data_IF_434670886553
#
_entry.id   IF_434670886553
#
_cell.length_a   1.000
_cell.length_b   1.000
_cell.length_c   1.000
_cell.angle_alpha   90.00
_cell.angle_beta   90.00
_cell.angle_gamma   90.00
#
_symmetry.space_group_name_H-M   'P 1'
#
loop_
_entity.id
_entity.type
_entity.pdbx_description
1 polymer ?
#
# COMPACT_ATOMS: atom_id res chain seq x y z
N UNK A 1 7.17 11.33 -52.22
CA UNK A 1 7.07 11.22 -50.39
C UNK A 1 6.66 9.59 -50.04
N UNK A 2 8.06 9.18 -50.56
CA UNK A 2 8.07 7.38 -49.58
C UNK A 2 8.00 7.25 -47.90
N UNK A 3 6.29 6.88 -48.40
CA UNK A 3 6.08 6.04 -47.03
C UNK A 3 7.06 5.38 -45.93
N UNK A 4 7.48 5.98 -44.96
CA UNK A 4 7.92 4.56 -44.21
C UNK A 4 9.14 4.15 -44.27
N UNK A 5 10.22 4.67 -44.47
CA UNK A 5 11.29 3.95 -44.82
C UNK A 5 11.92 3.16 -43.81
N UNK A 6 11.58 1.83 -44.27
CA UNK A 6 12.38 0.78 -42.89
C UNK A 6 14.04 0.83 -42.96
N UNK A 7 14.59 1.37 -41.70
CA UNK A 7 15.82 1.03 -41.92
C UNK A 7 16.73 -0.32 -42.39
N UNK A 8 17.34 -0.82 -43.15
CA UNK A 8 17.83 -1.42 -43.76
C UNK A 8 19.45 -1.14 -44.08
N UNK A 9 20.67 -1.76 -42.89
CA UNK A 9 21.74 -1.47 -42.79
C UNK A 9 22.11 -2.38 -43.82
N UNK A 10 22.01 -3.34 -44.71
CA UNK A 10 22.81 -4.22 -45.48
C UNK A 10 22.51 -2.77 -47.20
N UNK A 11 21.38 -2.48 -47.30
CA UNK A 11 21.64 -1.16 -48.21
C UNK A 11 22.67 -0.10 -48.21
N UNK A 12 22.54 0.36 -46.83
CA UNK A 12 24.09 1.28 -46.85
C UNK A 12 25.36 0.45 -46.72
N UNK A 13 25.44 -0.45 -46.36
CA UNK A 13 27.10 -1.32 -45.73
C UNK A 13 27.44 -1.47 -47.27
N UNK A 14 26.26 -2.03 -48.07
CA UNK A 14 26.81 -2.59 -49.59
C UNK A 14 27.77 -1.62 -50.16
N UNK A 15 27.06 -0.33 -50.45
CA UNK A 15 27.26 0.88 -51.55
C UNK A 15 28.94 1.41 -50.56
N UNK A 16 28.56 1.64 -49.26
CA UNK A 16 29.42 2.09 -48.39
C UNK A 16 31.15 0.42 -48.30
N UNK A 17 30.61 -0.34 -48.64
CA UNK A 17 32.00 -1.44 -48.64
C UNK A 17 32.43 -1.23 -50.36
N UNK A 18 31.71 -1.13 -51.31
CA UNK A 18 32.02 -0.96 -52.68
C UNK A 18 32.99 0.12 -52.65
N UNK A 19 32.79 1.47 -52.22
CA UNK A 19 32.94 2.69 -52.32
C UNK A 19 34.17 3.02 -51.59
N UNK A 20 34.66 1.64 -50.50
CA UNK A 20 35.88 1.90 -49.76
C UNK A 20 37.12 0.53 -50.56
N UNK A 21 36.62 -0.04 -51.68
CA UNK A 21 37.68 -0.64 -52.46
C UNK A 21 38.67 0.55 -53.19
N UNK A 22 38.53 1.70 -53.15
CA UNK A 22 39.20 2.48 -53.48
C UNK A 22 40.73 2.71 -53.07
N UNK A 23 40.01 2.22 -51.50
CA UNK A 23 41.60 2.26 -50.45
C UNK A 23 41.82 1.35 -50.19
N UNK A 24 43.36 1.26 -49.82
CA UNK A 24 43.85 0.01 -49.05
C UNK A 24 43.48 -0.32 -47.95
N UNK A 25 43.47 -1.63 -47.81
CA UNK A 25 42.77 -1.89 -46.26
C UNK A 25 43.55 -1.56 -44.85
N UNK A 26 45.50 -1.38 -45.43
CA UNK A 26 46.08 -0.48 -44.19
C UNK A 26 45.49 0.88 -43.41
N UNK A 27 45.02 1.79 -44.80
CA UNK A 27 44.26 3.22 -44.20
C UNK A 27 43.27 2.91 -44.24
N UNK A 28 42.39 1.76 -44.72
CA UNK A 28 41.14 1.84 -43.98
C UNK A 28 41.39 1.61 -42.50
N UNK A 29 42.35 0.88 -41.86
CA UNK A 29 42.51 0.80 -40.13
C UNK A 29 43.76 1.41 -39.74
N UNK A 30 43.26 2.74 -39.35
CA UNK A 30 43.91 3.33 -38.66
C UNK A 30 44.78 2.69 -37.79
N UNK A 31 46.33 2.57 -37.46
CA UNK A 31 47.18 2.06 -36.19
C UNK A 31 46.09 2.56 -34.75
N UNK A 32 45.76 3.96 -34.79
CA UNK A 32 45.65 4.21 -33.45
C UNK A 32 43.75 3.81 -32.73
N UNK A 33 43.51 2.96 -33.64
CA UNK A 33 41.95 2.65 -33.67
C UNK A 33 41.28 1.74 -33.74
N UNK A 34 42.24 0.45 -32.59
CA UNK A 34 42.03 -0.58 -32.80
C UNK A 34 40.74 -0.83 -31.54
N UNK A 35 39.32 -0.79 -32.03
CA UNK A 35 38.61 -0.64 -30.96
C UNK A 35 37.27 0.67 -31.45
N UNK A 36 37.70 1.26 -32.42
CA UNK A 36 36.95 1.98 -33.09
C UNK A 36 36.29 1.48 -34.25
N UNK A 37 34.78 1.19 -34.14
CA UNK A 37 34.11 0.53 -35.36
C UNK A 37 34.28 0.73 -36.80
N UNK A 38 35.03 0.59 -37.70
CA UNK A 38 34.75 0.73 -39.02
C UNK A 38 33.56 1.06 -39.25
N UNK A 39 33.18 2.44 -40.08
CA UNK A 39 31.95 2.52 -40.56
C UNK A 39 31.30 1.50 -41.12
N UNK A 40 32.06 0.45 -42.14
CA UNK A 40 31.36 -0.54 -42.70
C UNK A 40 31.89 -1.94 -41.76
N UNK A 41 31.22 -3.04 -41.89
CA UNK A 41 32.15 -4.28 -41.47
C UNK A 41 33.46 -4.68 -42.63
N UNK A 42 34.26 -4.57 -42.72
CA UNK A 42 35.79 -4.94 -43.36
C UNK A 42 35.47 -6.34 -43.48
N UNK A 43 34.76 -7.05 -44.09
CA UNK A 43 34.52 -7.97 -44.65
C UNK A 43 36.30 -8.24 -45.55
N UNK A 44 36.56 -9.76 -45.44
CA UNK A 44 37.73 -10.17 -45.74
C UNK A 44 38.28 -9.87 -47.42
N UNK A 45 39.13 -9.01 -47.21
CA UNK A 45 39.17 -8.27 -48.54
C UNK A 45 41.00 -8.11 -48.53
N UNK A 46 41.20 -8.33 -50.18
CA UNK A 46 42.64 -8.17 -50.32
C UNK A 46 43.74 -6.63 -49.83
N UNK A 47 44.76 -6.55 -49.53
CA UNK A 47 45.59 -5.78 -48.90
C UNK A 47 45.50 -4.54 -49.91
N UNK A 48 45.84 -4.82 -50.58
CA UNK A 48 45.65 -3.99 -51.79
C UNK A 48 44.10 -3.58 -52.11
N UNK A 49 44.47 -1.96 -53.05
CA UNK A 49 42.76 -1.23 -53.37
C UNK A 49 42.43 -1.99 -54.55
N UNK A 50 41.63 -2.29 -54.93
CA UNK A 50 41.19 -2.63 -55.87
C UNK A 50 40.38 -1.80 -57.19
N UNK A 51 39.93 -1.06 -57.06
CA UNK A 51 38.93 0.14 -57.66
C UNK A 51 39.58 1.19 -57.74
N UNK A 52 41.30 1.62 -57.46
CA UNK A 52 42.01 2.86 -57.67
C UNK A 52 42.28 3.30 -58.93
N UNK A 53 42.58 1.85 -59.85
CA UNK A 53 43.04 2.18 -61.56
C UNK A 53 42.34 2.88 -62.23
N UNK A 54 42.98 4.22 -62.98
CA UNK A 54 41.98 4.35 -64.22
C UNK A 54 41.83 3.97 -65.71
N UNK A 55 40.73 3.32 -65.75
CA UNK A 55 40.31 2.75 -66.63
C UNK A 55 39.98 3.82 -68.17
N UNK A 56 40.81 4.34 -68.60
CA UNK A 56 40.34 6.04 -69.55
C UNK A 56 38.86 5.12 -70.47
N UNK A 57 37.90 5.52 -69.78
CA UNK A 57 36.52 5.37 -70.47
C UNK A 57 35.75 6.65 -70.32
N UNK A 58 35.30 6.55 -71.24
CA UNK A 58 34.34 8.06 -71.38
C UNK A 58 33.31 7.75 -70.88
N UNK A 59 32.64 8.61 -69.65
CA UNK A 59 31.57 8.14 -68.73
C UNK A 59 30.23 9.10 -69.36
N UNK A 60 29.26 8.40 -69.57
CA UNK A 60 28.18 8.78 -69.94
C UNK A 60 26.64 8.92 -68.96
N UNK A 61 26.38 9.57 -68.18
CA UNK A 61 25.50 9.96 -67.32
C UNK A 61 24.29 9.23 -67.64
N UNK A 62 23.87 8.51 -68.07
CA UNK A 62 22.40 8.28 -69.48
C UNK A 62 21.92 7.40 -68.59
N UNK A 63 21.87 6.72 -67.49
CA UNK A 63 21.56 5.70 -65.95
C UNK A 63 20.73 6.25 -65.59
N UNK A 64 19.18 6.06 -66.22
CA UNK A 64 18.29 6.58 -65.49
C UNK A 64 17.50 5.25 -64.48
N UNK A 65 17.91 4.59 -64.95
CA UNK A 65 17.59 3.28 -63.22
C UNK A 65 19.23 2.82 -62.79
N UNK A 66 19.47 2.91 -61.69
CA UNK A 66 20.43 2.08 -61.11
C UNK A 66 20.59 0.55 -61.02
N UNK A 67 19.67 0.27 -60.79
CA UNK A 67 19.53 -1.16 -61.14
C UNK A 67 19.16 -1.89 -62.67
N UNK A 68 19.01 -1.26 -63.95
CA UNK A 68 19.55 -1.07 -65.06
C UNK A 68 21.10 -1.64 -65.75
N UNK A 69 21.57 -1.38 -64.91
CA UNK A 69 23.46 -1.91 -64.61
C UNK A 69 23.67 -2.93 -64.85
N UNK A 70 23.00 -3.92 -64.31
CA UNK A 70 23.79 -5.62 -64.35
C UNK A 70 22.78 -5.79 -65.58
N UNK A 71 21.98 -5.36 -66.29
CA UNK A 71 21.46 -6.21 -67.70
C UNK A 71 22.70 -6.57 -68.74
N UNK A 72 23.83 -5.76 -68.95
CA UNK A 72 24.59 -6.18 -69.87
C UNK A 72 26.24 -6.51 -69.46
N UNK A 73 26.85 -7.79 -69.17
CA UNK A 73 27.82 -8.34 -68.69
C UNK A 73 29.14 -7.74 -69.67
N UNK A 74 29.35 -7.42 -70.37
CA UNK A 74 30.19 -6.73 -71.57
C UNK A 74 30.80 -5.08 -71.21
N UNK A 75 30.26 -4.78 -70.25
CA UNK A 75 30.35 -3.09 -69.46
C UNK A 75 30.89 -2.87 -68.23
N UNK A 76 31.13 -3.90 -67.36
CA UNK A 76 31.57 -3.47 -66.33
C UNK A 76 32.74 -2.95 -65.97
N UNK A 77 32.64 -1.50 -65.96
CA UNK A 77 34.01 -1.03 -65.89
C UNK A 77 33.83 -0.58 -64.00
N UNK A 78 35.20 -0.23 -63.67
CA UNK A 78 35.11 -0.32 -61.79
C UNK A 78 34.62 0.92 -61.74
N UNK A 79 34.60 2.13 -62.72
CA UNK A 79 33.80 3.52 -62.88
C UNK A 79 32.14 3.42 -63.04
N UNK A 80 31.69 2.41 -63.70
CA UNK A 80 30.03 2.24 -63.29
C UNK A 80 29.77 1.73 -61.72
N UNK A 81 30.10 0.96 -61.62
CA UNK A 81 30.17 0.03 -60.38
C UNK A 81 30.52 1.52 -58.90
N UNK A 82 31.34 2.24 -59.04
CA UNK A 82 31.34 3.24 -58.44
C UNK A 82 30.34 4.47 -58.43
N UNK A 83 30.31 4.43 -59.48
CA UNK A 83 28.58 5.44 -59.80
C UNK A 83 27.89 4.95 -59.19
N UNK A 84 27.33 3.44 -59.43
CA UNK A 84 26.26 3.05 -59.12
C UNK A 84 26.25 3.06 -58.02
N UNK A 85 26.95 2.51 -57.13
CA UNK A 85 27.48 2.73 -55.51
C UNK A 85 27.01 4.41 -54.92
N UNK A 86 27.82 5.14 -55.14
CA UNK A 86 27.42 6.64 -55.08
C UNK A 86 25.69 6.83 -55.19
N UNK A 87 25.49 6.79 -56.54
CA UNK A 87 23.94 6.78 -56.59
C UNK A 87 23.19 6.24 -55.63
N UNK A 88 23.26 4.95 -55.63
CA UNK A 88 22.47 4.01 -54.58
C UNK A 88 22.82 4.96 -52.57
N UNK A 89 23.90 5.54 -52.76
CA UNK A 89 24.35 5.85 -51.60
C UNK A 89 23.52 7.17 -51.18
N UNK A 90 23.32 8.25 -52.60
CA UNK A 90 22.46 9.19 -52.06
C UNK A 90 21.27 9.27 -52.58
N UNK A 91 20.69 8.15 -52.94
CA UNK A 91 18.70 7.28 -52.86
C UNK A 91 18.58 6.78 -51.22
N UNK A 92 19.15 6.34 -51.22
CA UNK A 92 19.27 6.02 -49.45
C UNK A 92 19.43 6.66 -48.60
N UNK A 93 20.41 7.59 -48.90
CA UNK A 93 19.97 8.81 -47.87
C UNK A 93 18.96 9.87 -47.76
N UNK A 94 19.00 10.21 -49.29
CA UNK A 94 17.47 10.92 -49.37
C UNK A 94 16.56 10.16 -48.67
N UNK A 95 16.47 8.68 -48.71
CA UNK A 95 15.11 8.45 -48.20
C UNK A 95 14.96 8.19 -46.67
N UNK A 96 16.47 8.33 -45.71
CA UNK A 96 16.43 8.38 -44.80
C UNK A 96 16.34 9.31 -43.45
N UNK A 97 15.96 10.57 -44.55
CA UNK A 97 16.15 12.18 -43.96
C UNK A 97 15.30 12.08 -42.73
N UNK A 98 13.95 11.14 -42.08
CA UNK A 98 13.18 11.37 -41.67
C UNK A 98 13.99 10.75 -40.17
N UNK A 99 15.23 9.88 -40.16
CA UNK A 99 15.60 8.79 -39.11
C UNK A 99 16.55 9.83 -38.07
N UNK A 100 16.06 9.55 -37.23
CA UNK A 100 16.54 10.42 -35.95
C UNK A 100 18.33 9.71 -35.50
N UNK A 101 18.55 8.52 -36.18
CA UNK A 101 20.02 8.17 -35.99
C UNK A 101 20.79 8.70 -37.26
N UNK A 102 20.49 9.69 -38.05
CA UNK A 102 20.95 9.74 -39.20
C UNK A 102 22.37 10.27 -38.93
N UNK A 103 22.97 11.18 -38.39
CA UNK A 103 23.99 12.01 -38.67
C UNK A 103 25.12 11.15 -37.57
N UNK A 104 24.82 10.43 -36.47
CA UNK A 104 25.74 9.58 -36.04
C UNK A 104 26.07 8.23 -36.41
N UNK A 105 24.81 7.49 -36.92
CA UNK A 105 24.77 6.02 -37.79
C UNK A 105 25.26 5.98 -39.05
N UNK A 106 24.80 6.98 -39.98
CA UNK A 106 25.41 7.44 -41.45
C UNK A 106 25.98 8.28 -41.58
N UNK A 107 25.77 9.55 -41.16
CA UNK A 107 26.43 11.13 -41.55
C UNK A 107 28.24 10.68 -41.23
N UNK A 108 28.28 10.33 -39.96
CA UNK A 108 29.98 10.78 -39.30
C UNK A 108 30.49 9.35 -40.21
N UNK A 109 30.18 8.03 -40.42
CA UNK A 109 30.81 7.04 -40.91
C UNK A 109 31.09 7.15 -42.32
N UNK A 110 30.39 7.61 -42.80
CA UNK A 110 29.95 8.31 -44.25
C UNK A 110 30.83 9.25 -44.39
N UNK A 111 31.10 10.09 -43.57
CA UNK A 111 32.12 11.48 -43.96
C UNK A 111 33.23 10.71 -43.52
N UNK A 112 33.76 10.43 -42.17
CA UNK A 112 34.90 9.59 -42.55
C UNK A 112 35.52 8.29 -43.73
N UNK A 113 34.71 8.14 -44.20
CA UNK A 113 34.95 7.48 -45.38
C UNK A 113 35.51 8.10 -46.32
N UNK A 114 34.42 8.95 -46.86
CA UNK A 114 34.91 10.02 -48.41
C UNK A 114 36.40 10.83 -47.51
N UNK A 115 36.70 11.11 -46.66
CA UNK A 115 37.87 11.50 -46.26
C UNK A 115 38.62 10.95 -46.35
N UNK A 116 38.86 9.44 -46.63
CA UNK A 116 39.47 8.83 -46.25
C UNK A 116 39.54 8.53 -48.38
N UNK A 117 38.71 8.24 -48.79
CA UNK A 117 38.55 7.88 -50.35
C UNK A 117 39.02 9.33 -50.94
N UNK A 118 38.51 10.55 -50.60
CA UNK A 118 39.16 12.05 -51.60
C UNK A 118 40.15 11.88 -52.49
N UNK A 119 41.07 11.51 -51.90
CA UNK A 119 42.84 11.46 -52.67
C UNK A 119 42.65 10.22 -53.79
N UNK A 120 41.92 9.44 -53.61
CA UNK A 120 41.96 7.86 -54.28
C UNK A 120 40.21 7.86 -55.48
N UNK A 121 39.64 9.07 -55.06
CA UNK A 121 38.46 9.10 -56.57
C UNK A 121 39.03 9.28 -57.46
N UNK A 122 38.42 8.62 -58.55
CA UNK A 122 38.55 8.55 -60.25
C UNK A 122 38.07 10.15 -60.72
N UNK A 123 38.74 11.10 -61.22
CA UNK A 123 38.34 11.98 -62.19
C UNK A 123 37.11 12.14 -62.40
N UNK A 124 36.73 11.17 -63.14
CA UNK A 124 35.44 10.99 -63.57
C UNK A 124 34.16 11.12 -62.49
N UNK A 125 34.54 10.59 -61.46
CA UNK A 125 33.60 10.74 -60.44
C UNK A 125 33.46 11.42 -59.28
N UNK A 126 34.22 12.56 -59.71
CA UNK A 126 35.09 13.95 -58.42
C UNK A 126 33.70 14.66 -57.96
N UNK A 127 32.79 14.73 -59.31
CA UNK A 127 31.55 15.97 -59.38
C UNK A 127 30.60 14.61 -58.17
N UNK A 128 30.58 13.83 -59.14
CA UNK A 128 29.35 12.87 -58.14
C UNK A 128 30.04 12.63 -56.53
N UNK A 129 31.22 11.79 -55.98
CA UNK A 129 31.61 11.79 -54.64
C UNK A 129 31.30 13.40 -54.49
N UNK A 130 31.54 14.86 -54.71
CA UNK A 130 31.15 15.68 -54.29
C UNK A 130 29.50 16.14 -53.76
N UNK A 131 29.25 15.64 -54.47
CA UNK A 131 27.47 15.82 -54.79
C UNK A 131 26.78 14.96 -53.60
N UNK A 132 27.34 13.79 -53.23
CA UNK A 132 26.87 12.56 -53.01
C UNK A 132 27.39 13.70 -51.06
N UNK A 133 28.38 13.84 -50.55
CA UNK A 133 29.35 14.32 -49.71
C UNK A 133 28.45 15.13 -49.59
N UNK A 134 28.07 16.33 -50.56
CA UNK A 134 27.56 17.56 -49.76
C UNK A 134 25.83 17.02 -49.50
N UNK A 135 25.09 16.74 -49.68
CA UNK A 135 23.47 15.91 -49.88
C UNK A 135 23.81 14.98 -48.43
N UNK A 136 24.59 14.51 -48.04
CA UNK A 136 24.92 13.85 -46.77
C UNK A 136 25.41 14.85 -45.49
N UNK A 137 26.22 15.70 -46.04
CA UNK A 137 26.62 16.72 -44.91
C UNK A 137 25.00 17.38 -44.54
N UNK A 138 24.69 18.16 -45.98
CA UNK A 138 23.05 18.84 -45.59
C UNK A 138 22.06 17.67 -44.40
N UNK A 139 21.90 16.58 -44.82
CA UNK A 139 20.66 15.99 -44.28
C UNK A 139 21.06 15.58 -42.13
N UNK A 140 22.42 15.64 -42.37
CA UNK A 140 23.06 15.65 -41.39
C UNK A 140 22.63 16.78 -40.39
N UNK A 141 23.33 17.93 -41.14
CA UNK A 141 23.11 19.31 -40.80
C UNK A 141 21.84 19.45 -40.38
N UNK A 142 20.92 19.60 -40.93
CA UNK A 142 19.27 19.41 -40.59
C UNK A 142 19.18 17.99 -39.57
N UNK A 143 19.24 16.93 -39.86
CA UNK A 143 18.53 16.46 -38.77
C UNK A 143 19.63 16.87 -37.23
N UNK A 144 20.35 17.56 -37.27
CA UNK A 144 21.00 17.55 -36.16
C UNK A 144 20.60 18.81 -35.61
N UNK A 145 19.93 20.04 -36.31
CA UNK A 145 19.41 21.06 -35.76
C UNK A 145 18.00 20.84 -35.44
N UNK A 146 17.63 19.20 -35.54
CA UNK A 146 16.08 19.29 -35.14
C UNK A 146 16.27 18.39 -33.77
N UNK A 147 17.10 17.91 -33.84
CA UNK A 147 17.71 16.78 -32.89
C UNK A 147 16.85 17.20 -31.47
N UNK A 148 16.40 15.74 -30.88
CA UNK A 148 16.10 15.83 -29.05
C UNK A 148 16.25 15.17 -28.46
N UNK A 149 16.67 14.89 -27.10
CA UNK A 149 16.80 14.27 -26.72
C UNK A 149 15.41 12.55 -26.35
N UNK A 150 16.03 11.43 -26.54
CA UNK A 150 15.05 10.14 -26.27
C UNK A 150 14.16 10.57 -24.88
N UNK A 151 12.83 10.40 -25.57
CA UNK A 151 12.19 10.36 -24.39
C UNK A 151 11.07 9.29 -24.58
N UNK A 152 11.52 7.65 -24.28
CA UNK A 152 11.02 6.84 -24.30
C UNK A 152 9.82 6.25 -23.40
N UNK A 153 10.15 6.75 -22.17
CA UNK A 153 9.32 6.85 -21.12
C UNK A 153 8.46 7.05 -20.34
N UNK A 154 7.94 8.05 -21.29
CA UNK A 154 6.69 9.29 -20.90
C UNK A 154 5.72 8.39 -20.73
N UNK A 155 5.24 7.83 -19.54
CA UNK A 155 3.90 6.68 -19.10
C UNK A 155 2.92 7.64 -19.18
N UNK A 156 1.53 7.62 -19.61
CA UNK A 156 0.74 8.33 -18.75
C UNK A 156 -0.02 8.28 -17.30
N UNK A 157 0.29 8.84 -16.40
CA UNK A 157 0.07 8.12 -15.26
C UNK A 157 -1.23 7.50 -14.90
N UNK A 158 -1.34 6.30 -14.38
CA UNK A 158 -2.56 5.56 -14.35
C UNK A 158 -3.98 6.45 -13.40
N UNK A 159 -5.18 6.50 -14.20
CA UNK A 159 -5.92 7.03 -12.57
C UNK A 159 -5.82 6.44 -11.77
N UNK A 160 -6.55 7.66 -10.69
CA UNK A 160 -7.08 6.90 -9.38
C UNK A 160 -8.20 5.91 -9.46
N UNK A 161 -7.83 4.72 -8.58
CA UNK A 161 -9.63 3.95 -8.90
C UNK A 161 -10.36 4.53 -8.00
N UNK A 162 -11.46 4.51 -8.76
CA UNK A 162 -12.82 5.08 -8.32
C UNK A 162 -13.56 3.46 -7.30
N UNK A 163 -13.86 3.98 -6.12
CA UNK A 163 -14.47 2.54 -6.04
C UNK A 163 -16.41 3.40 -5.59
N UNK A 164 -17.22 2.54 -5.19
CA UNK A 164 -18.53 2.96 -5.84
C UNK A 164 -18.76 3.05 -4.48
N UNK A 165 -19.89 4.40 -3.83
CA UNK A 165 -19.70 4.59 -2.30
C UNK A 165 -21.15 3.18 -1.78
N UNK A 166 -20.62 3.07 -0.76
CA UNK A 166 -21.32 1.80 -0.08
C UNK A 166 -22.26 2.93 0.87
N UNK A 167 -23.60 2.52 0.25
CA UNK A 167 -24.61 3.31 0.14
C UNK A 167 -26.05 2.36 0.70
N UNK A 168 -26.11 2.51 2.12
CA UNK A 168 -26.81 2.26 2.92
C UNK A 168 -28.42 2.08 2.74
N UNK A 169 -28.66 1.90 1.91
CA UNK A 169 -30.36 2.07 1.67
C UNK A 169 -30.81 0.77 2.10
N UNK A 170 -31.33 0.85 3.65
CA UNK A 170 -31.88 0.13 4.06
C UNK A 170 -31.21 -1.06 4.69
N UNK A 171 -30.82 -1.06 5.95
CA UNK A 171 -30.72 -2.34 6.84
C UNK A 171 -31.41 -1.88 7.85
N UNK A 172 -32.39 -2.66 7.80
CA UNK A 172 -33.15 -3.13 8.65
C UNK A 172 -32.61 -5.15 9.23
N UNK A 173 -31.27 -4.78 9.95
CA UNK A 173 -30.41 -5.56 10.40
C UNK A 173 -31.41 -6.69 11.28
N UNK A 174 -31.95 -7.88 11.18
CA UNK A 174 -31.77 -8.59 12.20
C UNK A 174 -31.14 -8.22 13.83
N UNK A 175 -29.96 -7.96 13.42
CA UNK A 175 -29.04 -7.68 13.98
C UNK A 175 -29.57 -6.30 15.24
N UNK A 176 -29.98 -5.77 14.82
CA UNK A 176 -30.59 -4.14 15.37
C UNK A 176 -31.77 -4.48 16.09
N UNK A 177 -33.11 -5.19 14.88
CA UNK A 177 -34.45 -5.95 15.91
C UNK A 177 -33.75 -6.66 17.17
N UNK A 178 -32.92 -8.18 16.91
CA UNK A 178 -32.14 -8.74 17.98
C UNK A 178 -31.74 -7.98 19.59
N UNK A 179 -31.00 -6.55 19.14
CA UNK A 179 -30.61 -5.71 19.82
C UNK A 179 -31.55 -5.14 20.60
N UNK A 180 -33.02 -4.72 20.19
CA UNK A 180 -33.69 -4.15 21.07
C UNK A 180 -34.59 -5.14 21.61
N UNK A 181 -34.86 -6.43 21.15
CA UNK A 181 -35.67 -7.51 22.09
C UNK A 181 -34.99 -7.45 23.68
N UNK A 182 -32.91 -8.04 23.09
CA UNK A 182 -32.47 -7.81 24.42
C UNK A 182 -32.18 -7.19 25.19
N UNK A 183 -32.57 -5.90 24.98
CA UNK A 183 -32.80 -4.39 25.73
C UNK A 183 -34.04 -4.67 26.40
N UNK A 184 -35.12 -4.67 25.50
CA UNK A 184 -36.61 -4.83 26.73
C UNK A 184 -36.89 -6.10 27.73
N UNK A 185 -36.35 -7.06 26.75
CA UNK A 185 -36.09 -7.94 27.77
C UNK A 185 -35.49 -7.72 29.22
N UNK A 186 -34.13 -7.03 29.35
CA UNK A 186 -33.03 -7.04 30.31
C UNK A 186 -34.51 -5.83 31.40
N UNK A 187 -34.70 -4.55 30.54
CA UNK A 187 -35.73 -4.09 31.55
C UNK A 187 -36.49 -4.39 32.03
N UNK A 188 -37.73 -5.09 31.23
CA UNK A 188 -38.40 -6.10 31.86
C UNK A 188 -37.83 -6.90 33.29
N UNK A 189 -37.13 -7.66 33.29
CA UNK A 189 -36.43 -8.54 33.87
C UNK A 189 -35.85 -7.23 35.67
N UNK A 190 -35.59 -6.58 34.99
CA UNK A 190 -35.23 -5.54 35.99
C UNK A 190 -36.61 -5.27 36.94
N UNK A 191 -37.39 -4.82 36.06
CA UNK A 191 -39.01 -4.06 36.54
C UNK A 191 -39.32 -4.95 37.84
N UNK A 192 -39.61 -6.88 37.14
CA UNK A 192 -40.09 -7.31 37.91
C UNK A 192 -39.57 -8.14 39.57
N UNK A 193 -37.97 -8.11 39.16
CA UNK A 193 -37.04 -8.59 40.03
C UNK A 193 -37.10 -7.00 41.23
N UNK A 194 -37.35 -6.11 40.99
CA UNK A 194 -37.76 -4.96 41.86
C UNK A 194 -38.58 -5.18 42.54
N UNK A 195 -39.96 -5.20 41.37
CA UNK A 195 -41.36 -5.71 42.00
C UNK A 195 -41.56 -6.97 43.07
N UNK A 196 -40.84 -8.02 42.89
CA UNK A 196 -40.44 -8.92 43.73
C UNK A 196 -39.88 -8.70 45.27
N UNK A 197 -39.15 -7.55 45.16
CA UNK A 197 -37.93 -7.68 45.93
C UNK A 197 -39.15 -6.52 47.44
N UNK A 198 -40.01 -5.18 46.62
CA UNK A 198 -40.80 -4.82 47.25
C UNK A 198 -41.81 -5.34 47.93
N UNK A 199 -42.45 -6.64 46.82
CA UNK A 199 -43.57 -7.22 47.54
C UNK A 199 -42.84 -7.91 49.02
N UNK A 200 -41.67 -8.62 48.91
CA UNK A 200 -41.05 -9.32 49.47
C UNK A 200 -40.69 -8.33 51.25
N UNK A 201 -40.32 -7.49 50.61
CA UNK A 201 -40.18 -6.46 52.33
C UNK A 201 -41.12 -6.13 52.99
N UNK A 202 -42.18 -5.61 51.89
CA UNK A 202 -43.46 -5.56 52.45
C UNK A 202 -44.19 -6.75 53.35
N UNK A 203 -44.07 -7.97 52.73
CA UNK A 203 -44.46 -9.24 53.20
C UNK A 203 -43.55 -9.40 55.20
N UNK A 204 -42.36 -9.03 55.20
CA UNK A 204 -41.75 -9.02 56.04
C UNK A 204 -42.10 -8.34 56.90
N UNK A 205 -42.11 -7.08 56.73
CA UNK A 205 -42.38 -5.84 57.53
C UNK A 205 -43.92 -6.54 58.32
N UNK A 206 -44.87 -7.07 57.74
CA UNK A 206 -45.86 -7.38 58.04
C UNK A 206 -46.00 -8.82 58.58
N UNK A 207 -45.12 -9.64 58.91
CA UNK A 207 -44.62 -10.57 59.36
C UNK A 207 -44.03 -9.96 60.98
N UNK A 208 -43.26 -9.18 60.49
CA UNK A 208 -42.48 -8.53 61.72
C UNK A 208 -43.37 -7.53 62.47
N UNK A 209 -44.15 -7.26 61.93
CA UNK A 209 -45.14 -6.49 62.86
C UNK A 209 -46.35 -7.05 63.44
N UNK A 210 -46.46 -8.02 62.79
CA UNK A 210 -47.23 -9.12 63.77
C UNK A 210 -46.83 -10.15 64.69
N UNK A 211 -45.68 -10.56 64.51
CA UNK A 211 -44.52 -11.36 65.66
C UNK A 211 -44.35 -10.11 66.80
N UNK A 212 -44.43 -8.89 66.83
CA UNK A 212 -44.36 -7.87 67.71
C UNK A 212 -45.54 -7.81 68.71
N UNK A 213 -46.61 -7.74 67.80
CA UNK A 213 -48.13 -7.91 68.36
C UNK A 213 -48.42 -8.49 69.14
N UNK A 214 -48.31 -9.61 68.64
CA UNK A 214 -48.13 -11.04 70.03
C UNK A 214 -47.30 -11.24 70.49
N UNK A 215 -46.11 -10.95 70.71
CA UNK A 215 -45.00 -10.87 71.73
C UNK A 215 -45.56 -9.52 72.66
N UNK A 216 -45.92 -8.31 72.57
CA UNK A 216 -46.87 -7.83 73.47
C UNK A 216 -47.66 -8.25 74.12
N UNK A 217 -48.63 -9.08 73.39
CA UNK A 217 -49.92 -9.67 73.98
C UNK A 217 -49.69 -10.72 74.93
N UNK A 218 -48.35 -11.36 74.82
CA UNK A 218 -48.04 -12.28 75.75
C UNK A 218 -46.99 -11.74 76.84
N UNK A 219 -46.38 -10.72 76.50
CA UNK A 219 -46.13 -9.81 77.91
C UNK A 219 -47.39 -8.98 79.16
N UNK A 220 -48.08 -8.77 78.14
CA UNK A 220 -49.63 -8.54 78.69
C UNK A 220 -50.21 -9.08 79.38
N UNK A 221 -50.36 -10.28 78.87
CA UNK A 221 -50.98 -11.63 79.77
C UNK A 221 -50.07 -12.20 81.32
N UNK A 222 -48.45 -12.20 80.44
CA UNK A 222 -47.57 -12.30 81.97
C UNK A 222 -47.68 -11.88 82.83
N UNK A 223 -47.96 -10.11 82.51
CA UNK A 223 -47.76 -9.30 83.74
C UNK A 223 -48.93 -9.43 84.47
N UNK A 224 -50.15 -9.33 83.94
CA UNK A 224 -51.35 -9.40 84.81
C UNK A 224 -51.40 -10.60 85.45
N UNK A 225 -50.84 -11.76 84.63
CA UNK A 225 -51.00 -13.08 86.07
C UNK A 225 -49.74 -13.02 86.83
N UNK A 226 -48.73 -11.87 86.61
CA UNK A 226 -47.57 -12.02 87.46
C UNK A 226 -48.31 -10.88 88.52
N UNK A 227 -49.30 -9.99 88.57
CA UNK A 227 -50.21 -8.78 89.35
C UNK A 227 -50.94 -9.69 90.10
N UNK A 228 -51.39 -10.90 89.47
CA UNK A 228 -52.55 -11.49 90.34
C UNK A 228 -51.88 -12.15 91.63
N UNK A 229 -50.52 -12.96 91.03
CA UNK A 229 -49.94 -13.66 92.22
C UNK A 229 -48.98 -12.91 93.20
N UNK A 230 -48.72 -11.81 92.74
CA UNK A 230 -48.34 -10.97 93.97
C UNK A 230 -49.61 -10.44 94.79
N UNK A 231 -50.76 -10.10 93.91
CA UNK A 231 -52.12 -9.76 94.82
C UNK A 231 -52.05 -10.90 95.98
N UNK A 232 -52.06 -12.33 94.85
CA UNK A 232 -52.09 -13.32 96.26
C UNK A 232 -51.31 -13.40 97.29
N UNK A 233 -50.05 -13.04 96.84
CA UNK A 233 -48.94 -12.98 98.02
C UNK A 233 -49.26 -12.20 99.40
N UNK A 234 -49.15 -10.79 98.79
CA UNK A 234 -49.53 -9.56 99.90
C UNK A 234 -51.37 -10.18 100.70
N UNK A 235 -52.19 -10.64 99.75
CA UNK A 235 -53.12 -11.01 100.97
C UNK A 235 -52.83 -12.55 101.54
N UNK A 236 -52.19 -13.32 101.23
CA UNK A 236 -51.10 -14.18 102.18
C UNK A 236 -50.64 -13.92 103.26
N UNK A 237 -49.62 -12.70 103.02
CA UNK A 237 -49.00 -12.24 103.66
C UNK A 237 -49.82 -11.27 105.17
N UNK A 238 -51.07 -11.05 104.66
CA UNK A 238 -51.98 -9.76 105.63
C UNK A 238 -52.53 -11.04 106.64
N UNK A 239 -53.08 -12.08 105.58
CA UNK A 239 -53.30 -13.27 106.75
C UNK A 239 -52.23 -13.70 107.58
N UNK A 240 -51.24 -14.27 107.49
CA UNK A 240 -50.49 -14.34 107.97
C UNK A 240 -50.09 -13.34 109.33
N UNK A 241 -49.70 -11.84 109.16
CA UNK A 241 -50.14 -10.64 109.57
C UNK A 241 -50.87 -10.96 110.99
N UNK A 242 -52.49 -11.18 110.06
CA UNK A 242 -53.44 -11.40 111.46
C UNK A 242 -53.52 -12.60 112.21
N UNK A 243 -53.10 -13.32 112.03
CA UNK A 243 -52.69 -15.17 112.36
C UNK A 243 -51.57 -14.76 113.37
N UNK A 244 -50.11 -14.33 113.34
CA UNK A 244 -49.30 -13.97 114.04
C UNK A 244 -49.58 -12.61 115.45
N UNK A 245 -50.19 -11.86 114.86
CA UNK A 245 -51.24 -10.98 115.89
C UNK A 245 -52.05 -11.63 116.98
N UNK A 246 -52.88 -12.65 116.25
CA UNK A 246 -53.74 -13.63 117.14
C UNK A 246 -52.82 -14.78 117.85
N UNK A 247 -52.33 -15.04 117.34
CA UNK A 247 -50.66 -15.86 118.20
C UNK A 247 -50.68 -15.33 119.54
N UNK A 248 -49.76 -13.89 119.27
CA UNK A 248 -49.28 -13.12 120.34
C UNK A 248 -50.15 -12.56 121.18
N UNK A 249 -51.87 -12.79 121.01
CA UNK A 249 -52.37 -12.59 122.28
C UNK A 249 -52.62 -13.02 122.79
N UNK A 250 -52.11 -14.39 122.98
CA UNK A 250 -52.66 -16.01 123.48
C UNK A 250 -51.25 -16.04 124.25
N UNK A 251 -49.84 -15.04 124.24
CA UNK A 251 -48.52 -15.47 125.22
C UNK A 251 -48.16 -14.24 125.62
N UNK A 252 -48.88 -12.77 125.87
CA UNK A 252 -48.54 -12.10 127.02
C UNK A 252 -49.54 -12.52 128.30
N UNK A 253 -48.50 -13.75 128.79
CA UNK A 253 -48.72 -13.73 130.28
C UNK A 253 -47.99 -13.24 131.18
N UNK A 254 -48.37 -12.16 131.96
CA UNK A 254 -47.17 -11.85 132.82
C UNK A 254 -45.99 -12.61 133.38
N UNK A 255 -45.22 -12.22 133.29
CA UNK A 255 -44.09 -12.32 134.50
C UNK A 255 -43.08 -11.73 133.59
N UNK A 256 -42.52 -10.71 134.63
CA UNK A 256 -41.37 -9.85 134.34
C UNK A 256 -39.72 -10.93 134.67
N UNK A 257 -38.27 -10.51 134.33
CA UNK A 257 -37.26 -10.61 134.57
C UNK A 257 -36.81 -10.14 133.42
N UNK A 258 -35.53 -9.59 133.33
CA UNK A 258 -34.54 -8.45 132.63
C UNK A 258 -33.52 -9.29 132.64
N UNK A 259 -32.96 -8.86 131.34
CA UNK A 259 -31.32 -8.84 130.73
C UNK A 259 -31.56 -8.90 129.11
N UNK A 260 -30.77 -7.70 128.57
CA UNK A 260 -29.44 -7.08 128.44
C UNK A 260 -28.83 -8.20 127.43
N UNK A 261 -28.65 -7.60 126.05
CA UNK A 261 -27.40 -7.98 125.40
C UNK A 261 -27.64 -7.01 123.99
N UNK A 262 -27.12 -6.07 123.33
CA UNK A 262 -26.09 -5.82 122.44
C UNK A 262 -25.78 -7.02 121.04
N UNK A 263 -25.36 -6.14 120.24
CA UNK A 263 -24.42 -6.59 119.37
C UNK A 263 -25.19 -6.93 117.83
N UNK A 264 -25.45 -5.93 116.92
CA UNK A 264 -24.46 -6.13 115.59
C UNK A 264 -24.33 -7.24 114.82
N UNK A 265 -23.67 -6.90 113.28
CA UNK A 265 -23.95 -7.48 112.40
C UNK A 265 -24.36 -7.44 111.72
N UNK A 266 -24.44 -6.80 110.20
CA UNK A 266 -23.27 -6.40 109.34
C UNK A 266 -23.20 -7.58 107.98
N UNK A 267 -23.25 -7.36 106.96
CA UNK A 267 -22.91 -8.18 105.85
C UNK A 267 -24.32 -8.18 104.38
N UNK A 268 -24.24 -7.54 103.48
CA UNK A 268 -23.04 -7.33 102.28
C UNK A 268 -23.17 -8.67 101.62
N UNK A 269 -22.78 -8.36 100.58
CA UNK A 269 -22.33 -9.32 99.22
C UNK A 269 -23.62 -9.40 98.28
N UNK A 270 -23.83 -9.42 97.00
CA UNK A 270 -23.03 -8.80 95.74
C UNK A 270 -23.10 -9.08 94.71
N UNK A 271 -22.81 -8.52 93.57
CA UNK A 271 -23.35 -8.23 92.21
C UNK A 271 -24.43 -7.32 91.70
#
# INVERSE_FOLDING_TARGET
MTEGGKYCAEMLVAPLNVIALQVAKKELIPKAHQGVRSPCPILSRSDDAILSTPTVTEFTDDIAAPLQLFDSPERDTPERLLFAAYKLLAAVASSLTNNAGFPCAIGDPVRRLFALVDGHVLPALQDTHRATAETIASISKESMDHRTPLMMRSFRPRPIRLFEPLLVENIDSEVKERRELKKEIREDRKRVVRHVQAEAVVERRAREKEAQADSARREEKYNQLMGELQAQQHIMKSVDMSMSKAKSNKKKSISGAPTTSSGSGEGGNDE
#
